data_IF_168586461658
#
_entry.id   IF_168586461658
#
_cell.length_a   1.000
_cell.length_b   1.000
_cell.length_c   1.000
_cell.angle_alpha   90.00
_cell.angle_beta   90.00
_cell.angle_gamma   90.00
#
_symmetry.space_group_name_H-M   'P 1'
#
loop_
_entity.id
_entity.type
_entity.pdbx_description
1 polymer ?
#
# COMPACT_ATOMS: atom_id res chain seq x y z
N UNK A 1 0.89 -25.16 -0.08
CA UNK A 1 1.57 -23.64 0.63
C UNK A 1 0.50 -22.87 0.87
N UNK A 2 1.04 -22.09 1.73
CA UNK A 2 0.18 -20.93 2.51
C UNK A 2 0.05 -20.40 1.43
N UNK A 3 -0.81 -19.27 1.82
CA UNK A 3 -0.98 -18.33 0.71
C UNK A 3 -0.69 -16.94 1.33
N UNK A 4 0.04 -16.09 0.85
CA UNK A 4 0.66 -14.76 1.30
C UNK A 4 -0.45 -13.46 2.65
N UNK A 5 -1.96 -13.69 1.59
CA UNK A 5 -2.94 -12.76 2.07
C UNK A 5 -3.52 -13.59 2.79
N UNK A 6 -3.84 -14.99 3.29
CA UNK A 6 -4.25 -16.31 4.39
C UNK A 6 -4.05 -15.13 5.78
N UNK A 7 -5.14 -15.25 6.62
CA UNK A 7 -5.76 -15.01 8.00
C UNK A 7 -5.30 -15.90 8.74
N UNK A 8 -3.58 -16.06 9.30
CA UNK A 8 -3.82 -16.94 10.09
C UNK A 8 -3.29 -16.34 11.80
N UNK A 9 -3.25 -17.19 12.78
CA UNK A 9 -3.16 -16.80 14.02
C UNK A 9 -1.58 -17.51 14.99
N UNK A 10 -1.16 -17.11 15.47
CA UNK A 10 0.36 -17.11 15.61
C UNK A 10 0.74 -16.33 16.33
N UNK A 11 2.21 -16.76 17.15
CA UNK A 11 2.34 -16.77 18.74
C UNK A 11 4.02 -15.72 18.45
N UNK A 12 3.33 -13.87 18.91
CA UNK A 12 5.03 -13.12 18.45
C UNK A 12 5.03 -12.32 19.40
N UNK A 13 5.72 -12.89 19.93
CA UNK A 13 6.65 -12.47 21.90
C UNK A 13 5.91 -12.88 23.15
N UNK A 14 4.71 -13.82 22.65
CA UNK A 14 4.24 -14.69 23.59
C UNK A 14 3.06 -14.15 23.82
N UNK A 15 2.43 -13.49 23.00
CA UNK A 15 0.86 -12.99 22.65
C UNK A 15 0.41 -13.70 21.31
N UNK A 16 -0.90 -14.18 21.98
CA UNK A 16 -1.70 -14.59 20.26
C UNK A 16 -1.93 -13.50 19.40
N UNK A 17 -1.50 -12.87 18.01
CA UNK A 17 -1.83 -12.58 17.38
C UNK A 17 -2.78 -12.88 16.23
N UNK A 18 -3.49 -12.15 15.58
CA UNK A 18 -3.95 -12.25 14.11
C UNK A 18 -3.20 -11.86 13.04
N UNK A 19 -2.66 -12.15 11.97
CA UNK A 19 -1.68 -11.48 11.12
C UNK A 19 -2.33 -12.32 10.02
N UNK A 20 -1.14 -11.94 8.59
CA UNK A 20 -1.09 -12.41 7.55
C UNK A 20 0.48 -12.93 7.29
N UNK A 21 0.59 -14.22 6.78
CA UNK A 21 2.07 -14.84 6.30
C UNK A 21 2.84 -13.60 5.50
N UNK A 22 2.48 -12.38 4.51
CA UNK A 22 3.01 -11.52 4.35
C UNK A 22 3.22 -10.23 5.15
N UNK A 23 3.06 -10.37 6.66
CA UNK A 23 3.03 -9.69 7.22
C UNK A 23 4.28 -9.84 8.49
N UNK A 24 3.91 -11.20 8.61
CA UNK A 24 5.14 -11.79 9.06
C UNK A 24 6.55 -11.77 8.37
N UNK A 25 6.25 -11.89 6.90
CA UNK A 25 7.56 -11.84 6.36
C UNK A 25 8.43 -10.20 6.44
N UNK A 26 7.15 -9.41 6.73
CA UNK A 26 7.90 -7.78 7.17
C UNK A 26 8.67 -7.77 8.31
N UNK A 27 7.89 -8.24 9.12
CA UNK A 27 8.04 -8.69 10.43
C UNK A 27 9.91 -9.14 10.81
N UNK A 28 10.15 -9.85 9.65
CA UNK A 28 11.40 -11.11 9.93
C UNK A 28 12.48 -9.58 9.69
N UNK A 29 12.17 -8.45 8.83
CA UNK A 29 13.41 -7.63 8.60
C UNK A 29 13.45 -6.29 9.91
N UNK A 30 12.17 -6.17 10.56
CA UNK A 30 12.31 -5.49 11.24
C UNK A 30 13.04 -5.14 12.89
N UNK A 31 13.91 -4.40 13.01
CA UNK A 31 14.18 -4.33 14.39
C UNK A 31 13.07 -4.90 16.19
N UNK A 32 14.08 -6.05 17.05
CA UNK A 32 12.59 -6.34 18.06
C UNK A 32 12.05 -5.12 18.99
N UNK A 33 12.56 -3.90 18.74
CA UNK A 33 11.44 -2.80 19.46
C UNK A 33 10.57 -2.26 18.75
N UNK A 34 10.41 -2.45 17.04
CA UNK A 34 9.13 -2.48 16.63
C UNK A 34 8.05 -3.08 17.24
N UNK A 35 6.93 -2.13 17.97
CA UNK A 35 5.39 -2.29 18.05
C UNK A 35 4.63 -3.01 17.40
N UNK A 36 3.92 -4.22 17.56
CA UNK A 36 2.87 -4.71 16.06
C UNK A 36 2.36 -4.03 15.51
N UNK A 37 1.69 -2.93 16.51
CA UNK A 37 1.02 -2.02 15.60
C UNK A 37 1.06 -1.30 14.36
N UNK A 38 2.60 -1.07 14.73
CA UNK A 38 3.05 -0.59 13.28
C UNK A 38 3.69 -1.13 11.35
N UNK A 39 3.07 -2.34 12.18
CA UNK A 39 3.37 -3.66 10.92
C UNK A 39 2.18 -4.69 10.45
N UNK A 40 1.47 -4.84 12.07
CA UNK A 40 0.37 -5.52 11.45
C UNK A 40 -0.70 -5.22 10.88
N UNK A 41 -0.43 -4.10 10.01
CA UNK A 41 -1.89 -3.09 9.02
C UNK A 41 -1.37 -3.30 7.38
N UNK A 42 -2.74 -2.75 7.35
CA UNK A 42 -1.92 -2.11 5.47
C UNK A 42 -1.04 -1.62 5.37
N UNK A 43 0.20 -1.41 5.11
CA UNK A 43 1.51 -0.71 5.18
C UNK A 43 1.46 0.65 3.51
N UNK A 44 0.81 1.67 3.83
CA UNK A 44 0.89 2.70 2.79
C UNK A 44 2.32 3.24 2.67
N UNK A 45 2.37 3.86 1.36
CA UNK A 45 3.59 5.21 1.72
C UNK A 45 4.10 5.70 3.09
N UNK A 46 2.85 6.24 4.03
CA UNK A 46 2.90 6.92 5.13
C UNK A 46 3.04 6.22 6.36
N UNK A 47 2.35 4.74 6.38
CA UNK A 47 3.30 3.88 7.35
C UNK A 47 4.26 3.39 6.99
N UNK A 48 5.26 3.21 5.44
CA UNK A 48 6.51 2.54 5.63
C UNK A 48 7.52 4.05 6.38
N UNK A 49 7.34 5.11 5.84
CA UNK A 49 7.87 6.67 6.01
C UNK A 49 7.93 6.46 8.08
N UNK A 50 6.46 6.41 8.52
CA UNK A 50 6.32 6.36 9.77
C UNK A 50 7.40 5.48 10.69
N UNK A 51 7.28 3.89 9.80
CA UNK A 51 8.06 2.81 10.78
C UNK A 51 9.49 3.14 10.53
N UNK A 52 10.11 3.85 9.45
CA UNK A 52 11.79 4.15 9.25
C UNK A 52 11.82 5.11 10.24
N UNK A 53 10.68 6.34 10.39
CA UNK A 53 11.28 7.30 11.34
C UNK A 53 11.43 6.78 12.88
N UNK A 54 10.35 5.40 13.27
CA UNK A 54 10.33 5.01 14.08
C UNK A 54 12.02 4.30 14.63
N UNK A 55 11.96 3.73 13.65
CA UNK A 55 13.27 3.06 13.55
C UNK A 55 15.17 3.73 13.51
N UNK A 56 14.52 5.10 13.20
CA UNK A 56 15.58 5.99 13.30
C UNK A 56 15.95 6.52 14.48
N UNK A 57 14.90 6.72 15.03
CA UNK A 57 14.78 7.37 16.96
C UNK A 57 15.02 6.70 17.83
N UNK A 58 14.92 4.96 17.31
CA UNK A 58 15.13 3.95 18.31
C UNK A 58 16.34 3.60 18.39
N UNK A 59 16.48 3.28 17.24
CA UNK A 59 17.37 2.45 16.42
C UNK A 59 18.67 3.12 15.81
N UNK A 60 19.25 4.42 15.86
CA UNK A 60 19.64 5.32 15.25
C UNK A 60 20.53 4.69 13.85
N UNK A 61 21.74 5.47 12.94
CA UNK A 61 21.65 5.49 11.69
C UNK A 61 21.94 4.19 11.48
N UNK A 62 22.90 3.61 11.89
CA UNK A 62 23.01 2.12 11.61
C UNK A 62 21.92 1.20 11.61
N UNK A 63 21.50 0.82 12.63
CA UNK A 63 19.69 0.17 12.32
C UNK A 63 18.88 0.27 11.41
N UNK A 64 18.97 1.53 10.96
CA UNK A 64 18.18 2.23 9.99
C UNK A 64 18.63 2.13 9.09
N UNK A 65 20.00 2.15 8.30
CA UNK A 65 20.66 1.89 7.09
C UNK A 65 20.73 0.14 7.05
N UNK A 66 20.20 -0.43 7.64
CA UNK A 66 20.51 -1.89 7.69
C UNK A 66 18.96 -2.23 6.84
N UNK A 67 18.07 -1.96 8.19
CA UNK A 67 16.39 -1.89 7.53
C UNK A 67 16.19 -1.26 6.37
N UNK A 68 16.59 -0.20 6.14
CA UNK A 68 16.19 0.43 4.63
C UNK A 68 16.70 -0.75 3.40
N UNK A 69 17.93 -1.64 3.25
CA UNK A 69 18.54 -2.31 2.24
C UNK A 69 17.77 -3.26 2.39
N UNK A 70 17.37 -4.20 3.44
CA UNK A 70 16.07 -5.32 3.74
C UNK A 70 15.08 -5.07 3.47
N UNK A 71 14.76 -4.08 3.83
CA UNK A 71 13.41 -3.24 3.24
C UNK A 71 12.87 -3.24 1.82
N UNK A 72 13.94 -2.51 0.85
CA UNK A 72 14.43 -2.43 -0.57
C UNK A 72 14.46 -3.33 -1.36
N UNK A 73 15.32 -4.38 -0.72
CA UNK A 73 15.36 -5.91 -0.83
C UNK A 73 14.03 -6.90 -1.46
N UNK A 74 13.51 -7.02 -0.17
CA UNK A 74 11.96 -7.35 -0.16
C UNK A 74 11.09 -7.16 -0.93
N UNK A 75 11.17 -5.75 -0.94
CA UNK A 75 10.15 -5.21 -2.03
C UNK A 75 10.32 -5.02 -3.15
N UNK A 76 11.34 -4.93 -3.30
CA UNK A 76 11.60 -5.48 -5.39
C UNK A 76 11.10 -7.04 -5.26
N UNK A 77 11.64 -7.96 -4.72
CA UNK A 77 11.57 -9.37 -4.84
C UNK A 77 9.75 -9.55 -5.06
N UNK A 78 9.07 -9.07 -3.81
CA UNK A 78 7.56 -9.28 -3.80
C UNK A 78 6.76 -8.46 -4.53
N UNK A 79 7.68 -7.33 -5.21
CA UNK A 79 6.90 -6.65 -6.35
C UNK A 79 7.45 -7.60 -8.04
N UNK A 80 7.92 -8.55 -8.27
CA UNK A 80 8.46 -9.06 -9.45
C UNK A 80 7.23 -10.42 -9.21
N UNK A 81 7.70 -10.68 -8.15
CA UNK A 81 6.48 -11.90 -7.80
C UNK A 81 5.41 -11.92 -7.91
N UNK A 82 4.93 -10.39 -7.42
CA UNK A 82 3.08 -10.29 -7.84
C UNK A 82 2.83 -10.14 -9.50
N UNK A 83 3.82 -9.64 -9.73
CA UNK A 83 4.09 -9.46 -11.60
C UNK A 83 2.84 -8.56 -12.10
N UNK A 84 2.37 -7.79 -11.13
CA UNK A 84 1.80 -6.39 -11.50
C UNK A 84 2.13 -5.66 -12.95
N UNK A 85 0.87 -5.44 -13.66
CA UNK A 85 1.00 -5.02 -15.00
C UNK A 85 -0.18 -4.37 -14.96
N UNK A 86 -0.22 -3.36 -16.08
CA UNK A 86 -1.44 -2.44 -16.43
C UNK A 86 -1.89 -2.81 -17.94
N UNK A 87 -2.85 -3.06 -17.99
CA UNK A 87 -3.67 -3.38 -19.32
C UNK A 87 -4.73 -2.18 -19.40
N UNK A 88 -4.90 -2.22 -20.90
CA UNK A 88 -5.96 -0.68 -20.96
C UNK A 88 -7.39 -1.73 -20.89
N UNK A 89 -7.20 -2.83 -20.79
CA UNK A 89 -9.03 -3.42 -20.02
C UNK A 89 -8.97 -3.02 -18.27
N UNK A 90 -7.82 -2.85 -17.90
CA UNK A 90 -8.16 -2.29 -15.98
C UNK A 90 -8.89 -0.79 -16.24
N UNK A 91 -8.86 -0.66 -17.27
CA UNK A 91 -9.26 1.17 -17.82
C UNK A 91 -10.99 1.11 -17.78
N UNK A 92 -11.87 1.33 -16.62
CA UNK A 92 -13.26 1.40 -16.43
C UNK A 92 -13.24 2.74 -16.90
N UNK A 93 -14.12 2.78 -18.05
CA UNK A 93 -14.75 3.63 -18.57
C UNK A 93 -16.37 4.11 -17.86
N UNK A 94 -16.65 5.21 -17.21
CA UNK A 94 -17.94 5.47 -16.54
C UNK A 94 -19.05 5.21 -17.61
N UNK A 95 -20.05 4.73 -17.20
CA UNK A 95 -21.51 4.34 -17.96
C UNK A 95 -21.97 5.97 -18.16
N UNK A 96 -22.30 6.78 -17.20
CA UNK A 96 -22.55 8.05 -17.15
C UNK A 96 -21.47 9.28 -17.99
N UNK A 97 -20.16 8.81 -18.18
CA UNK A 97 -19.17 9.39 -19.18
C UNK A 97 -20.11 10.40 -20.81
N UNK A 98 -21.13 9.81 -21.39
CA UNK A 98 -21.63 10.75 -22.43
C UNK A 98 -22.65 11.37 -21.87
N UNK A 99 -23.46 10.96 -20.55
CA UNK A 99 -24.31 12.08 -20.47
C UNK A 99 -23.95 13.28 -19.79
N UNK A 100 -23.09 12.97 -19.02
CA UNK A 100 -22.04 14.17 -18.40
C UNK A 100 -21.48 14.82 -19.51
N UNK A 101 -21.25 14.61 -20.91
CA UNK A 101 -20.61 15.74 -22.22
C UNK A 101 -21.58 16.02 -22.33
N UNK A 102 -23.13 15.29 -22.69
CA UNK A 102 -24.09 16.16 -23.26
C UNK A 102 -24.21 16.70 -22.53
N UNK A 103 -24.93 16.84 -21.40
CA UNK A 103 -24.95 17.79 -20.35
C UNK A 103 -24.40 19.28 -20.81
N UNK A 104 -23.09 18.93 -20.35
CA UNK A 104 -22.40 20.13 -20.89
C UNK A 104 -22.40 20.97 -21.93
N UNK A 105 -22.58 19.80 -22.87
CA UNK A 105 -22.89 20.68 -24.25
C UNK A 105 -24.25 21.40 -23.87
N UNK A 106 -25.07 20.57 -23.94
CA UNK A 106 -26.40 21.65 -23.49
C UNK A 106 -25.96 22.67 -22.81
N UNK A 107 -25.39 22.90 -22.15
CA UNK A 107 -25.06 24.17 -20.87
C UNK A 107 -24.71 25.19 -21.59
N UNK A 108 -23.27 24.83 -22.27
CA UNK A 108 -22.43 25.65 -23.37
C UNK A 108 -23.71 26.19 -24.45
N UNK A 109 -24.51 25.23 -25.45
CA UNK A 109 -25.24 26.12 -26.25
C UNK A 109 -26.37 26.94 -25.46
N UNK A 110 -26.88 26.42 -24.76
CA UNK A 110 -28.03 27.28 -23.98
C UNK A 110 -27.05 29.33 -23.65
N UNK A 111 -25.92 28.71 -23.46
CA UNK A 111 -25.25 30.49 -23.10
C UNK A 111 -24.91 31.16 -24.04
N UNK A 112 -24.27 30.21 -25.40
CA UNK A 112 -24.57 30.91 -26.75
C UNK A 112 -25.54 30.78 -27.17
N UNK A 113 -27.01 30.91 -27.25
CA UNK A 113 -27.98 31.07 -27.29
C UNK A 113 -28.58 32.21 -26.91
N UNK A 114 -28.34 32.60 -25.56
CA UNK A 114 -28.48 34.15 -24.53
C UNK A 114 -28.23 34.92 -25.19
N UNK A 115 -26.33 35.30 -25.53
CA UNK A 115 -25.64 36.07 -26.11
C UNK A 115 -25.88 36.50 -27.43
N UNK A 116 -26.55 36.02 -28.09
CA UNK A 116 -27.00 35.94 -29.82
C UNK A 116 -28.41 36.37 -29.68
#
# INVERSE_FOLDING_TARGET
CLDIHARIQTMVDGRKITTTAGRLIIKSILPDFVTENMWNKVLKKKDIAALVDHVYKQGGLQTTASFLDKLKNLGFEYATKAGISISIADIIVPNDKQKAIDEAKKQVREIQNSYN
#
